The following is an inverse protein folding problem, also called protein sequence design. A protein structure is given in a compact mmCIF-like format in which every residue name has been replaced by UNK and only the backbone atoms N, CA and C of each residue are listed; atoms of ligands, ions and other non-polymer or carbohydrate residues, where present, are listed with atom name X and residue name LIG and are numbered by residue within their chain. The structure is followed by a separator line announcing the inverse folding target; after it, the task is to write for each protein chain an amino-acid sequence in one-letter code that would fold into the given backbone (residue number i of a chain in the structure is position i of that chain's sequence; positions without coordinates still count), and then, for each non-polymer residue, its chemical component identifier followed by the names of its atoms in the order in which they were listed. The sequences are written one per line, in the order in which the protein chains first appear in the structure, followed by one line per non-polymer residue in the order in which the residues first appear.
data_IF_462770204281
#
_entry.id   IF_462770204281
#
_cell.length_a   1.000
_cell.length_b   1.000
_cell.length_c   1.000
_cell.angle_alpha   90.00
_cell.angle_beta   90.00
_cell.angle_gamma   90.00
#
_symmetry.space_group_name_H-M   'P 1'
#
loop_
_entity.id
_entity.type
_entity.pdbx_description
1 polymer ?
#
# COMPACT_ATOMS: atom_id res chain seq x y z
N UNK A 1 40.98 9.50 -21.94
CA UNK A 1 40.93 7.86 -20.99
C UNK A 1 39.91 7.53 -19.91
N UNK A 2 38.57 7.63 -20.43
CA UNK A 2 37.72 7.34 -19.04
C UNK A 2 38.02 5.65 -18.24
N UNK A 3 38.36 6.32 -17.04
CA UNK A 3 38.26 5.42 -15.91
C UNK A 3 36.63 4.23 -16.37
N UNK A 4 37.38 3.14 -16.76
CA UNK A 4 36.25 1.97 -16.70
C UNK A 4 35.48 2.17 -15.16
N UNK A 5 34.36 2.80 -15.22
CA UNK A 5 33.71 2.67 -14.25
C UNK A 5 33.33 0.95 -13.41
N UNK A 6 33.92 1.01 -12.54
CA UNK A 6 34.23 -0.46 -11.78
C UNK A 6 32.65 -0.62 -11.20
N UNK A 7 32.09 -2.07 -12.18
CA UNK A 7 30.57 -2.00 -11.72
C UNK A 7 31.07 -3.13 -10.25
N UNK A 8 29.48 -2.47 -9.53
CA UNK A 8 29.67 -2.98 -8.28
C UNK A 8 29.14 -4.54 -8.28
N UNK A 9 30.05 -5.67 -7.49
CA UNK A 9 29.70 -6.71 -7.33
C UNK A 9 28.54 -6.97 -6.46
N UNK A 10 27.91 -7.87 -7.12
CA UNK A 10 26.78 -8.75 -6.67
C UNK A 10 26.83 -10.54 -6.85
N UNK A 11 26.35 -10.88 -5.40
CA UNK A 11 26.26 -12.33 -5.31
C UNK A 11 24.81 -12.66 -5.20
N UNK A 12 24.21 -13.80 -6.37
CA UNK A 12 23.01 -14.30 -6.40
C UNK A 12 23.05 -15.79 -6.21
N UNK A 13 22.43 -16.04 -4.95
CA UNK A 13 22.30 -17.70 -4.94
C UNK A 13 20.97 -17.84 -5.39
N UNK A 14 21.13 -19.08 -6.90
CA UNK A 14 19.79 -19.65 -7.49
C UNK A 14 19.03 -20.53 -6.68
N UNK A 15 18.06 -20.07 -6.49
CA UNK A 15 16.69 -20.96 -6.32
C UNK A 15 16.58 -22.06 -6.93
N UNK A 16 16.54 -23.30 -6.52
CA UNK A 16 16.35 -24.43 -7.28
C UNK A 16 15.13 -25.02 -7.11
N UNK A 17 14.43 -24.69 -6.67
CA UNK A 17 12.96 -24.56 -6.27
C UNK A 17 11.96 -24.13 -6.95
N UNK A 18 12.75 -23.21 -7.58
CA UNK A 18 12.08 -22.45 -8.34
C UNK A 18 11.94 -23.07 -10.11
N UNK A 19 10.42 -23.85 -10.42
CA UNK A 19 9.79 -24.51 -11.69
C UNK A 19 10.74 -23.67 -12.90
N UNK A 20 10.91 -24.46 -13.82
CA UNK A 20 11.48 -24.78 -14.89
C UNK A 20 11.17 -23.06 -16.01
N UNK A 21 9.91 -23.31 -16.10
CA UNK A 21 9.70 -21.60 -16.36
C UNK A 21 9.86 -20.46 -16.19
N UNK A 22 9.77 -20.52 -14.85
CA UNK A 22 10.18 -18.99 -13.54
C UNK A 22 11.26 -19.07 -13.79
N UNK A 23 12.31 -20.07 -13.66
CA UNK A 23 13.70 -19.59 -13.82
C UNK A 23 14.24 -18.85 -15.25
N UNK A 24 13.65 -19.11 -16.39
CA UNK A 24 13.95 -18.11 -17.50
C UNK A 24 12.99 -17.07 -17.16
N UNK A 25 12.36 -16.33 -16.13
CA UNK A 25 12.11 -15.25 -15.80
C UNK A 25 13.42 -14.61 -14.72
N UNK A 26 13.86 -15.59 -13.71
CA UNK A 26 14.89 -15.10 -13.07
C UNK A 26 15.79 -14.81 -13.94
N UNK A 27 16.42 -15.69 -14.87
CA UNK A 27 17.31 -15.41 -15.47
C UNK A 27 17.25 -14.01 -16.13
N UNK A 28 16.47 -13.64 -17.00
CA UNK A 28 16.13 -12.61 -17.69
C UNK A 28 16.70 -11.39 -16.36
N UNK A 29 16.01 -11.31 -14.99
CA UNK A 29 16.54 -10.25 -13.81
C UNK A 29 18.14 -10.10 -13.55
N UNK A 30 18.33 -11.82 -13.84
CA UNK A 30 20.05 -11.78 -13.35
C UNK A 30 20.96 -10.85 -14.65
N UNK A 31 20.30 -11.68 -15.70
CA UNK A 31 21.02 -10.85 -17.20
C UNK A 31 20.55 -9.47 -16.92
N UNK A 32 19.54 -8.43 -16.62
CA UNK A 32 19.27 -6.96 -17.12
C UNK A 32 20.38 -6.41 -15.69
N UNK A 33 20.70 -7.31 -14.37
CA UNK A 33 21.13 -7.03 -13.20
C UNK A 33 22.55 -6.65 -13.45
N UNK A 34 23.34 -7.91 -14.41
CA UNK A 34 25.17 -7.98 -14.93
C UNK A 34 24.80 -6.75 -16.16
N UNK A 35 23.64 -5.98 -16.70
CA UNK A 35 23.95 -4.88 -17.53
C UNK A 35 24.35 -3.50 -16.41
N UNK A 36 24.42 -3.37 -15.08
CA UNK A 36 24.93 -2.65 -14.39
C UNK A 36 25.59 -3.00 -13.39
N UNK A 37 25.88 -4.24 -13.23
CA UNK A 37 26.89 -4.47 -12.11
C UNK A 37 27.32 -6.16 -12.64
N UNK A 38 28.77 -6.39 -11.59
CA UNK A 38 29.20 -7.57 -11.36
C UNK A 38 28.86 -9.19 -10.80
N UNK A 39 27.75 -9.37 -11.83
CA UNK A 39 26.73 -10.20 -10.92
C UNK A 39 27.76 -12.39 -10.86
N UNK A 40 27.92 -13.00 -9.40
CA UNK A 40 28.29 -14.00 -9.44
C UNK A 40 27.05 -14.76 -9.09
N UNK A 41 26.49 -15.69 -10.13
CA UNK A 41 25.28 -16.61 -9.50
C UNK A 41 26.09 -17.52 -9.11
N UNK A 42 25.73 -17.95 -7.88
CA UNK A 42 25.70 -19.38 -6.91
C UNK A 42 24.95 -20.03 -6.96
N UNK A 43 25.42 -21.27 -7.68
CA UNK A 43 24.37 -22.35 -7.32
C UNK A 43 23.59 -22.81 -6.25
N UNK A 44 22.10 -22.96 -5.65
CA UNK A 44 21.15 -23.32 -4.81
C UNK A 44 21.65 -24.61 -3.78
N UNK A 45 22.72 -25.49 -4.52
CA UNK A 45 22.72 -26.44 -3.11
C UNK A 45 23.76 -25.91 -2.11
N UNK A 46 24.29 -25.07 -2.13
CA UNK A 46 25.68 -24.10 -0.72
C UNK A 46 24.44 -24.52 0.15
N UNK A 47 25.67 -24.61 1.12
CA UNK A 47 25.40 -24.45 2.81
C UNK A 47 25.54 -23.28 3.00
N UNK A 48 24.76 -22.62 4.19
CA UNK A 48 25.16 -21.15 4.88
C UNK A 48 26.67 -20.88 5.18
N UNK A 49 27.27 -21.70 5.70
CA UNK A 49 28.76 -21.95 6.15
C UNK A 49 29.99 -21.70 4.80
N UNK A 50 29.77 -22.86 3.71
CA UNK A 50 30.03 -22.99 2.18
C UNK A 50 29.90 -21.22 1.39
N UNK A 51 28.97 -20.82 2.01
CA UNK A 51 28.35 -19.25 1.28
C UNK A 51 28.89 -18.29 1.88
N UNK A 52 29.21 -18.21 3.22
CA UNK A 52 29.66 -17.70 4.13
C UNK A 52 31.42 -17.39 3.81
N UNK A 53 32.12 -18.90 3.10
CA UNK A 53 33.61 -18.84 2.81
C UNK A 53 33.92 -18.30 1.76
N UNK A 54 32.48 -18.46 0.83
CA UNK A 54 32.71 -17.76 -0.52
C UNK A 54 32.60 -16.14 -0.69
N UNK A 55 31.53 -15.56 0.34
CA UNK A 55 31.44 -14.29 0.82
C UNK A 55 32.78 -13.35 1.49
N UNK A 56 33.29 -14.19 2.19
CA UNK A 56 34.83 -13.87 2.78
C UNK A 56 35.88 -13.54 1.75
N UNK A 57 35.89 -14.05 0.55
CA UNK A 57 36.85 -14.03 -0.10
C UNK A 57 37.12 -12.65 -1.41
N UNK A 58 35.85 -12.21 -1.63
CA UNK A 58 35.41 -11.28 -1.98
C UNK A 58 34.52 -9.98 -1.40
N UNK A 59 34.56 -8.54 -1.73
CA UNK A 59 33.71 -7.70 -1.22
C UNK A 59 32.54 -7.86 -1.81
N UNK A 60 31.80 -7.79 -1.75
CA UNK A 60 30.42 -7.71 -2.57
C UNK A 60 29.58 -6.78 -1.98
N UNK A 61 28.51 -5.86 -2.53
CA UNK A 61 27.54 -4.58 -2.20
C UNK A 61 26.20 -4.64 -1.99
N UNK A 62 26.30 -6.65 -2.97
CA UNK A 62 24.83 -6.78 -2.58
C UNK A 62 24.77 -8.17 -2.62
N UNK A 63 24.60 -8.95 -2.06
CA UNK A 63 23.41 -10.67 -1.68
C UNK A 63 22.46 -10.95 -1.70
N UNK A 64 22.05 -11.29 -2.90
CA UNK A 64 20.68 -11.26 -3.28
C UNK A 64 20.52 -13.43 -2.96
N UNK A 65 19.34 -13.68 -1.82
CA UNK A 65 19.54 -15.06 -1.51
C UNK A 65 17.90 -15.62 -1.63
N UNK A 66 17.49 -16.98 -2.34
CA UNK A 66 15.99 -17.26 -1.82
C UNK A 66 15.08 -16.97 -0.94
N UNK A 67 14.13 -16.30 -0.54
CA UNK A 67 13.54 -15.58 0.50
C UNK A 67 13.86 -16.60 1.67
N UNK A 68 12.96 -17.82 1.53
CA UNK A 68 13.32 -18.68 2.72
C UNK A 68 14.76 -19.10 3.47
N UNK A 69 15.68 -18.84 2.22
CA UNK A 69 17.00 -18.74 3.14
C UNK A 69 17.48 -17.81 3.68
N UNK A 70 16.96 -16.64 3.10
CA UNK A 70 17.46 -15.12 3.60
C UNK A 70 16.50 -14.97 5.24
N UNK A 71 15.48 -15.42 5.59
CA UNK A 71 14.47 -15.46 6.70
C UNK A 71 15.41 -16.83 7.66
N UNK A 72 16.10 -17.65 7.39
CA UNK A 72 16.81 -19.11 7.98
C UNK A 72 18.11 -18.65 8.31
N UNK A 73 18.88 -18.03 7.62
CA UNK A 73 20.48 -18.34 7.65
C UNK A 73 20.70 -16.44 8.21
N UNK A 74 20.73 -17.02 9.32
CA UNK A 74 21.20 -15.91 10.14
C UNK A 74 22.69 -15.34 10.43
N UNK A 75 23.73 -16.31 10.16
CA UNK A 75 25.00 -15.86 10.39
C UNK A 75 25.71 -15.15 8.83
N UNK A 76 25.16 -15.12 8.06
CA UNK A 76 25.00 -14.39 6.80
C UNK A 76 24.62 -12.70 6.97
N UNK A 77 23.48 -12.92 7.92
CA UNK A 77 23.15 -11.67 8.24
C UNK A 77 24.05 -10.83 9.27
N UNK A 78 24.87 -11.66 10.33
CA UNK A 78 25.28 -11.50 10.80
C UNK A 78 26.78 -10.94 10.38
N UNK A 79 27.62 -11.69 9.99
CA UNK A 79 28.55 -11.45 8.97
C UNK A 79 28.51 -9.91 8.59
N UNK A 80 28.01 -9.75 7.91
CA UNK A 80 27.96 -8.46 7.16
C UNK A 80 27.46 -7.40 8.25
N UNK A 81 27.20 -7.78 9.44
CA UNK A 81 26.45 -7.04 10.59
C UNK A 81 25.29 -6.59 10.70
N UNK A 82 24.16 -7.38 11.40
CA UNK A 82 22.84 -7.17 11.55
C UNK A 82 21.79 -5.22 12.01
N UNK A 83 23.05 -5.00 12.23
CA UNK A 83 22.70 -3.64 12.86
C UNK A 83 24.02 -2.41 12.14
N UNK A 84 24.52 -3.06 10.96
CA UNK A 84 25.10 -2.20 10.46
C UNK A 84 24.01 -1.76 9.22
N UNK A 85 23.73 -0.11 9.30
CA UNK A 85 23.04 0.94 8.38
C UNK A 85 23.81 0.67 7.41
N UNK A 86 25.16 0.58 6.78
CA UNK A 86 26.04 0.58 5.99
C UNK A 86 26.83 -0.74 5.52
N UNK A 87 27.19 -0.62 4.14
CA UNK A 87 27.76 -1.92 3.49
C UNK A 87 26.98 -2.43 3.14
N UNK A 88 27.74 -4.03 2.85
CA UNK A 88 26.84 -5.01 1.90
C UNK A 88 25.30 -4.93 2.18
N UNK A 89 24.66 -5.02 1.19
CA UNK A 89 23.10 -5.10 1.40
C UNK A 89 23.17 -6.88 1.80
N UNK A 90 21.98 -7.48 2.31
CA UNK A 90 21.34 -8.98 2.17
C UNK A 90 20.16 -8.68 1.98
N UNK A 91 19.68 -9.20 0.83
CA UNK A 91 18.07 -9.54 1.01
C UNK A 91 17.62 -10.44 0.63
N UNK A 92 16.63 -11.03 0.52
CA UNK A 92 15.93 -12.06 0.20
C UNK A 92 15.09 -11.52 -1.42
N UNK A 93 14.91 -13.00 -2.20
CA UNK A 93 14.08 -12.74 -3.30
C UNK A 93 13.14 -13.92 -3.84
N UNK A 94 12.29 -13.34 -3.92
CA UNK A 94 11.13 -14.88 -4.48
C UNK A 94 11.03 -14.84 -6.01
N UNK A 95 11.15 -15.72 -7.03
CA UNK A 95 10.53 -15.61 -8.19
C UNK A 95 9.70 -17.18 -8.60
N UNK A 96 8.78 -17.15 -6.93
CA UNK A 96 7.61 -17.78 -7.65
C UNK A 96 6.42 -17.12 -6.65
N UNK A 97 5.46 -17.70 -6.95
CA UNK A 97 4.29 -16.93 -6.02
C UNK A 97 4.75 -17.54 -4.67
N UNK A 98 4.84 -15.89 -3.90
CA UNK A 98 4.51 -16.20 -2.23
C UNK A 98 3.69 -16.10 -1.51
N UNK A 99 2.61 -16.30 -0.60
CA UNK A 99 1.65 -16.13 0.26
C UNK A 99 2.18 -15.70 1.63
N UNK A 100 1.35 -14.42 1.94
CA UNK A 100 1.50 -13.92 3.32
C UNK A 100 1.92 -15.01 4.60
N UNK A 101 1.10 -16.45 4.64
CA UNK A 101 1.04 -17.32 5.85
C UNK A 101 2.47 -17.72 5.78
N UNK A 102 3.20 -17.93 4.42
CA UNK A 102 4.41 -18.95 3.97
C UNK A 102 5.74 -17.81 5.24
N UNK A 103 5.76 -16.91 5.18
CA UNK A 103 6.59 -16.06 5.62
C UNK A 103 6.81 -16.54 7.15
N UNK A 104 5.49 -17.06 7.82
CA UNK A 104 5.75 -17.44 9.29
C UNK A 104 5.40 -16.17 9.67
N UNK A 105 6.00 -16.48 10.84
CA UNK A 105 6.11 -15.46 12.07
C UNK A 105 7.26 -14.30 11.85
N UNK A 106 7.07 -13.15 12.60
CA UNK A 106 8.25 -12.18 12.11
C UNK A 106 9.52 -12.75 12.49
N UNK A 107 10.71 -12.48 11.87
CA UNK A 107 12.10 -13.05 12.22
C UNK A 107 12.57 -11.84 13.77
N UNK A 108 13.44 -12.46 14.15
CA UNK A 108 13.78 -11.62 15.37
C UNK A 108 15.23 -10.95 14.97
N UNK A 109 14.96 -10.43 14.05
CA UNK A 109 16.23 -9.86 13.13
C UNK A 109 15.57 -8.33 13.17
N UNK A 110 16.33 -7.34 12.70
CA UNK A 110 15.87 -5.48 12.85
C UNK A 110 15.66 -5.22 11.40
N UNK A 111 15.81 -5.85 10.29
CA UNK A 111 15.79 -5.53 8.73
C UNK A 111 15.23 -7.17 8.24
N UNK A 112 14.58 -6.64 7.24
CA UNK A 112 13.48 -7.51 6.52
C UNK A 112 13.59 -7.19 4.78
N UNK A 113 14.71 -7.33 3.73
CA UNK A 113 14.25 -6.71 2.49
C UNK A 113 14.09 -7.97 1.97
N UNK A 114 12.74 -8.35 1.15
CA UNK A 114 12.28 -8.84 0.40
C UNK A 114 12.17 -8.43 -1.15
N UNK A 115 12.64 -8.87 -2.25
CA UNK A 115 12.09 -8.71 -3.84
C UNK A 115 11.64 -9.40 -4.03
N UNK A 116 10.32 -9.65 -5.02
CA UNK A 116 9.54 -9.51 -5.82
C UNK A 116 9.76 -9.73 -7.12
N UNK A 117 10.72 -10.98 -7.56
CA UNK A 117 11.03 -11.16 -9.26
C UNK A 117 10.00 -12.40 -9.56
N UNK A 118 8.59 -12.48 -9.04
CA UNK A 118 7.54 -13.21 -9.71
C UNK A 118 6.55 -12.25 -10.57
N UNK A 119 6.08 -11.31 -9.73
CA UNK A 119 4.99 -10.37 -10.46
C UNK A 119 5.39 -8.72 -11.21
N UNK A 120 7.24 -8.35 -10.80
CA UNK A 120 7.96 -7.21 -11.09
C UNK A 120 7.99 -7.83 -12.33
N UNK A 121 8.10 -6.88 -13.48
CA UNK A 121 8.53 -6.69 -14.78
C UNK A 121 10.38 -6.46 -14.66
N UNK A 122 11.21 -7.11 -15.70
CA UNK A 122 12.35 -7.32 -15.32
C UNK A 122 12.53 -5.69 -15.08
N UNK A 123 12.68 -4.82 -15.98
CA UNK A 123 12.94 -3.35 -15.43
C UNK A 123 12.72 -2.74 -13.91
N UNK A 124 11.62 -3.54 -13.53
CA UNK A 124 11.51 -2.78 -12.05
C UNK A 124 12.22 -3.65 -10.86
N UNK A 125 11.80 -4.90 -11.05
CA UNK A 125 13.01 -5.40 -10.56
C UNK A 125 15.03 -5.28 -10.56
N UNK A 126 14.79 -4.49 -11.18
CA UNK A 126 16.15 -4.12 -11.67
C UNK A 126 16.15 -2.80 -11.04
N UNK A 127 15.37 -2.05 -11.43
CA UNK A 127 15.34 -0.35 -10.41
C UNK A 127 15.20 -1.07 -9.22
N UNK A 128 14.66 -2.02 -8.49
CA UNK A 128 14.68 -2.17 -6.79
C UNK A 128 16.10 -2.12 -6.12
N UNK A 129 16.92 -3.11 -7.62
CA UNK A 129 17.92 -3.90 -7.22
C UNK A 129 19.08 -2.86 -7.20
N UNK A 130 18.87 -1.39 -8.53
CA UNK A 130 19.82 -0.57 -8.05
C UNK A 130 19.81 0.02 -6.96
N UNK A 131 18.27 0.64 -6.27
CA UNK A 131 18.42 1.18 -5.00
C UNK A 131 19.37 0.66 -4.27
N UNK A 132 19.65 -0.50 -3.53
CA UNK A 132 20.06 -1.41 -3.07
C UNK A 132 21.36 -1.40 -3.06
N UNK A 133 22.08 -1.31 -4.11
CA UNK A 133 23.89 -1.42 -4.56
C UNK A 133 23.76 -0.43 -3.98
N UNK A 134 23.32 1.22 -4.26
CA UNK A 134 24.60 2.40 -3.65
C UNK A 134 23.77 2.78 -2.36
N UNK A 135 24.19 3.48 -1.43
CA UNK A 135 24.06 3.59 -0.10
C UNK A 135 23.18 4.72 0.02
N UNK A 136 23.81 6.05 -0.38
CA UNK A 136 23.25 7.23 -1.25
C UNK A 136 22.02 7.23 -2.29
N UNK A 137 21.25 5.88 -2.42
CA UNK A 137 19.76 5.31 -3.39
C UNK A 137 19.04 4.96 -2.36
N UNK A 138 19.19 4.07 -0.98
CA UNK A 138 18.64 3.42 -0.63
C UNK A 138 17.56 4.44 0.23
N UNK A 139 17.82 5.46 0.21
CA UNK A 139 16.90 6.59 1.24
C UNK A 139 15.82 7.90 0.18
N UNK A 140 15.01 8.27 0.23
CA UNK A 140 14.20 9.21 -0.42
C UNK A 140 13.61 9.11 -1.58
N UNK A 141 12.81 9.51 -2.50
CA UNK A 141 12.27 8.94 -3.74
C UNK A 141 12.96 9.59 -4.60
N UNK A 142 13.89 10.27 -4.75
CA UNK A 142 14.75 10.85 -6.14
C UNK A 142 15.25 9.83 -6.90
N UNK A 143 16.48 9.03 -6.16
CA UNK A 143 17.01 7.94 -6.77
C UNK A 143 16.50 6.89 -7.42
N UNK A 144 14.91 6.97 -7.70
CA UNK A 144 13.66 6.49 -8.67
C UNK A 144 13.36 6.35 -9.89
N UNK A 145 14.08 8.35 -9.98
CA UNK A 145 13.15 8.77 -10.81
C UNK A 145 14.55 9.39 -12.32
N UNK A 146 13.97 9.52 -12.97
CA UNK A 146 15.04 10.80 -14.02
C UNK A 146 15.50 11.91 -13.31
N UNK A 147 16.54 12.56 -13.40
CA UNK A 147 17.21 13.45 -12.82
C UNK A 147 15.97 15.11 -13.21
N UNK A 148 15.28 15.09 -13.87
CA UNK A 148 14.21 15.95 -14.45
C UNK A 148 12.62 15.70 -14.00
N UNK A 149 12.63 14.67 -13.45
CA UNK A 149 11.40 14.16 -12.46
C UNK A 149 10.86 15.16 -11.47
N UNK A 150 9.82 15.92 -11.34
CA UNK A 150 9.80 16.99 -10.01
C UNK A 150 9.29 16.24 -8.96
N UNK A 151 9.32 16.71 -7.83
CA UNK A 151 8.80 16.00 -6.57
C UNK A 151 8.29 17.11 -5.83
N UNK A 152 7.39 16.72 -5.58
CA UNK A 152 5.76 17.60 -5.33
C UNK A 152 5.50 17.12 -3.82
N UNK A 153 5.63 18.32 -2.80
CA UNK A 153 6.05 18.08 -1.36
C UNK A 153 5.12 18.60 -0.86
N UNK A 154 4.21 18.25 0.66
CA UNK A 154 3.65 19.09 1.66
C UNK A 154 3.82 18.71 3.20
N UNK A 155 4.04 19.79 3.86
CA UNK A 155 4.19 19.75 5.28
C UNK A 155 2.73 19.15 6.09
N UNK A 156 2.66 18.18 6.77
CA UNK A 156 1.34 17.77 7.36
C UNK A 156 0.98 18.12 8.62
N UNK A 157 0.59 19.58 8.99
CA UNK A 157 0.25 19.63 10.36
C UNK A 157 -1.18 19.23 10.66
N UNK A 158 -1.85 18.93 9.83
CA UNK A 158 -3.30 18.67 11.06
C UNK A 158 -3.89 17.50 9.80
N UNK A 159 -4.87 17.33 10.96
CA UNK A 159 -5.94 16.14 9.86
C UNK A 159 -7.05 16.46 9.64
N UNK A 160 -7.22 17.66 9.15
CA UNK A 160 -7.73 18.17 8.19
C UNK A 160 -7.47 17.88 6.62
N UNK A 161 -8.27 17.92 5.66
CA UNK A 161 -8.05 18.48 4.04
C UNK A 161 -7.34 16.79 3.45
N UNK A 162 -7.33 15.70 3.89
CA UNK A 162 -7.23 14.49 2.98
C UNK A 162 -7.81 14.43 1.88
N UNK A 163 -8.83 14.41 1.86
CA UNK A 163 -9.81 14.67 0.07
C UNK A 163 -9.59 15.39 -0.81
N UNK A 164 -8.99 16.80 -0.25
CA UNK A 164 -8.31 17.60 -0.95
C UNK A 164 -7.03 17.43 -1.48
N UNK A 165 -6.26 16.62 -0.41
CA UNK A 165 -4.76 16.26 -1.03
C UNK A 165 -4.50 15.15 -2.12
N UNK A 166 -5.69 13.96 -1.87
CA UNK A 166 -5.95 12.92 -3.01
C UNK A 166 -6.22 13.87 -4.39
N UNK A 167 -7.06 14.71 -4.49
CA UNK A 167 -7.37 14.96 -5.65
C UNK A 167 -6.32 15.89 -6.05
N UNK A 168 -5.51 16.42 -4.81
CA UNK A 168 -4.28 16.91 -5.93
C UNK A 168 -3.21 16.15 -6.17
N UNK A 169 -2.99 15.30 -5.80
CA UNK A 169 -2.11 14.07 -6.25
C UNK A 169 -2.41 13.61 -7.34
N UNK A 170 -4.01 13.18 -7.42
CA UNK A 170 -4.73 12.86 -8.49
C UNK A 170 -5.16 13.69 -10.03
N UNK A 171 -4.20 14.76 -9.44
CA UNK A 171 -4.77 15.64 -10.35
C UNK A 171 -3.18 16.47 -11.01
N UNK A 172 -2.05 15.87 -10.27
CA UNK A 172 -0.81 16.44 -11.36
C UNK A 172 -0.69 16.04 -12.51
N UNK A 173 -0.09 16.95 -13.39
CA UNK A 173 0.00 16.14 -14.90
C UNK A 173 1.13 14.93 -15.08
N UNK A 174 1.67 15.05 -14.02
CA UNK A 174 2.09 13.47 -14.50
C UNK A 174 1.98 12.27 -13.84
N UNK A 175 0.91 12.65 -12.83
CA UNK A 175 -0.05 11.39 -12.68
C UNK A 175 -1.19 10.90 -14.07
N UNK A 176 -1.52 12.11 -14.02
CA UNK A 176 -2.74 12.29 -15.90
C UNK A 176 -2.14 11.50 -16.51
N UNK A 177 -0.90 12.34 -17.08
CA UNK A 177 -0.35 12.25 -18.06
C UNK A 177 0.45 10.89 -18.50
N UNK A 178 1.09 10.22 -17.65
CA UNK A 178 1.67 8.68 -17.95
C UNK A 178 0.74 7.63 -17.52
N UNK A 179 -0.95 8.22 -17.33
CA UNK A 179 -1.83 6.67 -17.24
C UNK A 179 -1.68 6.37 -15.81
N UNK A 180 -1.46 7.06 -14.83
CA UNK A 180 -1.73 6.85 -13.20
C UNK A 180 -3.11 6.74 -13.02
N UNK A 181 -4.27 7.17 -13.33
CA UNK A 181 -5.61 7.53 -13.35
C UNK A 181 -6.28 5.90 -13.01
N UNK A 182 -5.36 5.09 -13.90
CA UNK A 182 -5.70 3.52 -13.43
C UNK A 182 -5.98 2.87 -12.59
N UNK A 183 -4.84 3.18 -11.90
CA UNK A 183 -4.34 3.01 -10.51
C UNK A 183 -5.25 3.76 -9.45
N UNK A 184 -6.39 5.02 -9.87
CA UNK A 184 -6.60 5.61 -9.06
C UNK A 184 -6.96 5.15 -7.12
N UNK A 185 -7.61 3.98 -7.30
CA UNK A 185 -8.40 3.41 -6.50
C UNK A 185 -7.04 3.27 -5.39
N UNK A 186 -5.74 2.15 -5.78
CA UNK A 186 -5.01 1.67 -5.10
C UNK A 186 -4.37 3.48 -4.89
N UNK A 187 -3.36 4.07 -5.43
CA UNK A 187 -3.44 5.33 -4.98
C UNK A 187 -4.31 6.07 -4.10
N UNK A 188 -5.31 6.31 -3.80
CA UNK A 188 -6.43 6.47 -2.40
C UNK A 188 -6.29 5.58 -1.71
N UNK A 189 -6.18 4.48 -1.60
CA UNK A 189 -5.74 3.78 -0.20
C UNK A 189 -4.75 4.32 -0.08
N UNK A 190 -3.64 3.74 -0.54
CA UNK A 190 -2.59 4.39 0.09
C UNK A 190 -2.04 5.57 0.47
N UNK A 191 -2.79 6.75 0.29
CA UNK A 191 -2.95 7.60 0.37
C UNK A 191 -3.50 7.94 1.91
N UNK A 192 -4.82 7.44 2.05
CA UNK A 192 -5.61 7.07 3.54
C UNK A 192 -4.35 6.28 4.20
N UNK A 193 -3.92 5.27 3.82
CA UNK A 193 -3.23 4.44 5.09
C UNK A 193 -1.98 5.24 5.74
N UNK A 194 -1.54 6.24 4.75
CA UNK A 194 -0.08 6.83 4.51
C UNK A 194 -0.87 7.86 5.94
N UNK A 195 -1.63 8.56 5.37
CA UNK A 195 -2.45 9.68 6.30
C UNK A 195 -2.38 9.37 7.84
N UNK A 196 -3.79 7.47 7.61
CA UNK A 196 -3.59 6.98 8.90
C UNK A 196 -2.99 6.41 10.12
N UNK A 197 -1.45 6.51 9.43
CA UNK A 197 -0.37 6.28 9.86
C UNK A 197 0.24 7.18 11.20
N UNK A 198 -0.13 8.70 10.27
CA UNK A 198 0.45 9.76 11.12
C UNK A 198 -0.95 9.95 12.15
N UNK A 199 -1.78 9.93 11.66
CA UNK A 199 -3.12 10.83 12.29
C UNK A 199 -3.87 9.94 13.88
N UNK A 200 -3.71 8.47 12.98
CA UNK A 200 -4.39 7.52 13.91
C UNK A 200 -3.46 6.17 14.68
N UNK A 201 -2.34 6.15 14.03
CA UNK A 201 -1.44 5.38 15.01
C UNK A 201 -0.33 5.57 15.49
N UNK A 202 -0.15 6.95 14.97
CA UNK A 202 1.49 7.63 14.82
C UNK A 202 1.57 9.00 16.00
N UNK A 203 2.41 9.97 15.60
CA UNK A 203 2.69 11.12 16.25
C UNK A 203 1.24 12.01 16.30
N UNK A 204 0.34 12.14 15.39
CA UNK A 204 -0.92 12.48 15.06
C UNK A 204 -2.12 12.36 16.68
N UNK A 205 -1.71 11.46 16.61
CA UNK A 205 -2.61 10.46 17.75
C UNK A 205 -2.91 11.23 19.14
N UNK A 206 -2.03 11.28 19.79
CA UNK A 206 -1.61 12.05 20.84
C UNK A 206 -1.66 13.71 21.22
N UNK A 207 -1.50 14.10 19.75
CA UNK A 207 -1.77 15.79 19.96
C UNK A 207 -3.03 15.97 19.64
N UNK A 208 -3.81 15.19 19.54
CA UNK A 208 -5.79 15.79 18.99
C UNK A 208 -6.06 16.12 20.36
N UNK A 209 -5.02 16.19 21.40
CA UNK A 209 -6.24 16.80 23.07
C UNK A 209 -5.52 18.40 23.37
N UNK A 210 -4.08 18.69 22.45
CA UNK A 210 -3.57 19.99 22.66
C UNK A 210 -4.07 20.83 21.43
N UNK A 211 -4.93 20.75 20.88
CA UNK A 211 -5.22 21.99 19.62
C UNK A 211 -5.49 23.44 19.91
N UNK A 212 -4.71 24.07 21.01
CA UNK A 212 -4.53 25.17 21.41
C UNK A 212 -3.43 26.25 21.70
N UNK A 213 -2.33 25.13 21.55
CA UNK A 213 -0.94 25.51 21.93
C UNK A 213 0.20 26.10 20.74
N UNK A 214 0.56 26.36 20.95
CA UNK A 214 2.22 26.89 19.65
C UNK A 214 2.48 25.87 18.92
N UNK A 215 2.28 24.44 19.33
CA UNK A 215 2.86 23.31 18.49
C UNK A 215 1.84 22.89 17.64
N UNK A 216 0.64 23.50 17.41
CA UNK A 216 -0.34 23.51 16.08
C UNK A 216 0.51 23.86 15.08
N UNK A 217 1.67 24.67 14.82
CA UNK A 217 2.75 25.29 13.88
C UNK A 217 4.19 24.29 12.82
N UNK A 218 4.41 23.40 14.14
CA UNK A 218 5.21 22.16 13.67
C UNK A 218 4.88 21.19 13.10
N UNK A 219 5.26 20.78 11.81
CA UNK A 219 4.93 19.81 11.10
C UNK A 219 4.85 18.23 11.61
N UNK A 220 3.65 17.60 11.62
CA UNK A 220 3.90 16.51 12.08
C UNK A 220 4.24 15.21 11.63
N UNK A 221 4.31 15.56 10.25
CA UNK A 221 4.54 14.46 9.23
C UNK A 221 5.11 15.76 7.85
N UNK A 222 5.88 15.04 7.04
CA UNK A 222 6.44 15.44 5.74
C UNK A 222 6.27 14.65 4.59
N UNK A 223 5.52 15.19 3.51
CA UNK A 223 5.14 14.18 2.64
C UNK A 223 5.39 14.41 1.06
N UNK A 224 5.94 13.36 0.43
CA UNK A 224 6.27 13.83 -1.01
C UNK A 224 6.07 12.91 -1.90
N UNK A 225 5.77 13.05 -3.52
CA UNK A 225 4.89 12.31 -4.99
C UNK A 225 5.76 12.63 -5.84
N UNK A 226 6.25 11.97 -6.48
CA UNK A 226 6.94 11.85 -7.53
C UNK A 226 6.29 11.36 -8.57
N UNK A 227 6.25 11.04 -9.95
CA UNK A 227 5.51 10.62 -11.04
C UNK A 227 6.17 10.69 -11.89
N UNK A 228 6.76 9.56 -13.11
CA UNK A 228 6.72 9.33 -14.10
C UNK A 228 6.01 8.18 -15.09
N UNK A 229 7.04 7.70 -16.10
CA UNK A 229 5.95 6.79 -17.41
C UNK A 229 6.55 5.26 -16.42
N UNK A 230 7.10 5.43 -15.42
CA UNK A 230 8.12 3.77 -15.29
C UNK A 230 7.62 3.69 -13.69
N UNK A 231 7.44 4.54 -13.16
CA UNK A 231 6.67 4.37 -11.24
C UNK A 231 5.86 5.14 -10.88
N UNK A 232 5.52 5.65 -9.74
CA UNK A 232 4.95 6.10 -8.64
C UNK A 232 5.17 6.08 -7.76
N UNK A 233 5.99 7.12 -6.71
CA UNK A 233 6.11 6.72 -5.45
C UNK A 233 5.86 8.01 -4.29
N UNK A 234 5.05 7.34 -3.35
CA UNK A 234 4.10 7.47 -1.83
C UNK A 234 5.33 8.21 -0.87
N UNK A 235 6.35 9.41 -0.20
CA UNK A 235 6.65 9.23 0.54
C UNK A 235 6.57 9.80 1.83
N UNK A 236 6.05 9.25 2.51
CA UNK A 236 6.17 10.00 4.31
C UNK A 236 7.12 9.89 4.94
N UNK A 237 7.29 11.22 6.03
CA UNK A 237 8.61 11.45 6.80
C UNK A 237 7.83 11.51 7.88
N UNK A 238 8.19 10.98 8.93
CA UNK A 238 7.59 11.49 10.35
C UNK A 238 7.99 11.18 11.45
N UNK A 239 7.85 11.98 12.64
CA UNK A 239 8.58 11.64 13.90
C UNK A 239 7.96 10.49 15.05
N UNK A 240 8.66 9.27 15.50
CA UNK A 240 7.99 9.09 16.58
C UNK A 240 9.44 8.23 17.71
N UNK A 241 9.83 9.29 18.57
CA UNK A 241 10.62 9.18 19.68
C UNK A 241 10.26 7.34 20.48
N UNK A 242 9.45 6.84 20.35
CA UNK A 242 9.43 5.63 20.94
C UNK A 242 9.74 4.51 20.36
N UNK A 243 9.60 4.45 18.75
CA UNK A 243 9.28 3.61 17.63
C UNK A 243 10.60 2.80 17.31
N UNK A 244 11.23 1.93 17.73
CA UNK A 244 12.27 1.47 17.54
C UNK A 244 12.20 0.20 16.12
N UNK A 245 13.59 -0.34 15.82
CA UNK A 245 13.67 -1.24 14.09
C UNK A 245 12.38 -2.13 14.41
N UNK A 246 12.88 -2.57 15.74
CA UNK A 246 12.00 -4.41 16.07
C UNK A 246 10.04 -3.66 15.83
N UNK A 247 9.98 -2.78 16.16
CA UNK A 247 8.80 -1.76 16.25
C UNK A 247 7.78 -1.52 14.83
N UNK A 248 8.79 -0.88 13.88
CA UNK A 248 8.59 -0.81 12.07
C UNK A 248 8.61 -2.51 11.35
N UNK A 249 9.48 -3.37 12.05
CA UNK A 249 9.65 -4.83 11.59
C UNK A 249 7.84 -5.10 12.27
N UNK A 250 7.52 -5.34 13.08
CA UNK A 250 6.44 -5.85 13.79
C UNK A 250 4.97 -5.30 13.23
N UNK A 251 5.06 -3.75 12.37
CA UNK A 251 4.06 -3.30 12.36
C UNK A 251 4.09 -3.31 10.60
N UNK A 252 4.58 -3.61 10.21
CA UNK A 252 4.82 -4.16 8.34
C UNK A 252 5.13 -4.68 8.15
N UNK A 253 5.71 -6.24 8.88
CA UNK A 253 5.25 -7.13 8.73
C UNK A 253 3.63 -7.82 7.87
N UNK A 254 3.84 -8.59 7.14
CA UNK A 254 2.66 -9.21 6.64
C UNK A 254 2.19 -9.91 7.59
N UNK A 255 0.81 -9.61 8.12
CA UNK A 255 0.13 -10.57 8.92
C UNK A 255 -1.74 -10.40 8.46
N UNK A 256 -1.44 -11.68 8.20
CA UNK A 256 -3.10 -12.31 7.81
C UNK A 256 -4.08 -12.22 9.02
N UNK A 257 -4.13 -11.79 10.32
CA UNK A 257 -4.97 -11.54 11.50
C UNK A 257 -5.23 -10.18 11.68
N UNK A 258 -4.75 -9.64 10.76
CA UNK A 258 -4.89 -8.19 11.17
C UNK A 258 -5.33 -7.30 9.56
N UNK A 259 -6.32 -7.96 9.03
CA UNK A 259 -6.38 -7.32 7.19
C UNK A 259 -6.70 -5.87 7.26
N UNK A 260 -7.73 -5.64 8.18
CA UNK A 260 -7.81 -4.08 7.74
C UNK A 260 -6.84 -2.70 8.51
N UNK A 261 -5.78 -3.46 9.34
CA UNK A 261 -4.59 -2.33 9.51
C UNK A 261 -3.94 -1.47 8.35
N UNK A 262 -4.12 -0.28 8.58
CA UNK A 262 -3.51 0.33 7.33
C UNK A 262 -1.95 0.08 7.14
N UNK A 263 -1.07 -0.21 7.85
CA UNK A 263 0.42 -0.95 7.06
C UNK A 263 0.15 -2.39 6.37
N UNK A 264 -1.11 -3.29 6.85
CA UNK A 264 -1.62 -4.33 5.56
C UNK A 264 -2.46 -3.54 4.24
N UNK A 265 -3.17 -2.72 4.57
CA UNK A 265 -3.54 -1.65 3.50
C UNK A 265 -2.33 -1.42 2.42
N UNK A 266 -1.47 -1.03 2.97
CA UNK A 266 -0.60 -0.36 2.25
C UNK A 266 0.10 -1.52 1.26
N UNK A 267 1.10 -2.97 2.11
CA UNK A 267 1.33 -3.71 2.03
C UNK A 267 0.17 -4.46 0.59
N UNK A 268 -0.97 -4.68 0.64
CA UNK A 268 -1.68 -5.27 -0.31
C UNK A 268 -1.86 -4.13 -1.75
N UNK A 269 -1.79 -2.63 -1.24
CA UNK A 269 -1.98 -2.08 -2.67
C UNK A 269 -1.02 -1.43 -3.20
N UNK A 270 -0.19 -1.02 -2.48
CA UNK A 270 1.29 -1.08 -2.91
C UNK A 270 2.18 -1.98 -3.83
N UNK A 271 2.49 -1.96 -4.95
CA UNK A 271 3.68 -2.68 -5.54
C UNK A 271 4.81 -2.93 -4.81
N UNK A 272 5.35 -2.10 -3.99
CA UNK A 272 6.75 -2.21 -2.67
C UNK A 272 6.29 -1.06 -1.85
N UNK A 273 6.70 -1.98 -0.60
CA UNK A 273 7.04 -1.06 0.54
C UNK A 273 8.55 -1.07 1.09
N UNK A 274 8.60 0.41 1.22
CA UNK A 274 10.24 0.42 2.12
C UNK A 274 9.82 1.02 3.01
N UNK A 275 10.37 0.86 4.15
CA UNK A 275 10.28 2.01 5.44
C UNK A 275 11.47 1.50 6.08
N UNK A 276 12.11 3.11 6.51
CA UNK A 276 13.59 3.08 6.90
C UNK A 276 12.97 4.05 8.35
N UNK A 277 13.73 3.18 9.62
CA UNK A 277 14.01 4.09 11.07
C UNK A 277 15.18 4.77 11.15
N UNK A 278 14.84 6.22 10.77
CA UNK A 278 16.32 6.56 11.53
C UNK A 278 16.68 6.41 12.52
N UNK A 279 17.85 6.24 12.84
CA UNK A 279 18.09 5.75 13.91
C UNK A 279 18.53 7.02 15.27
N UNK A 280 18.86 7.79 14.62
CA UNK A 280 19.69 9.40 15.47
C UNK A 280 18.52 10.22 15.31
N UNK A 281 17.65 10.39 14.24
CA UNK A 281 16.41 11.22 14.87
C UNK A 281 15.05 10.95 15.20
N UNK A 282 14.71 9.48 15.24
CA UNK A 282 13.28 8.76 15.58
C UNK A 282 12.75 8.93 14.08
N UNK A 283 13.23 9.22 12.93
CA UNK A 283 12.71 9.60 11.75
C UNK A 283 11.43 7.87 11.33
N UNK A 284 10.42 8.04 10.82
CA UNK A 284 10.21 7.04 10.12
C UNK A 284 10.12 7.38 8.83
N UNK A 285 10.52 7.07 7.92
CA UNK A 285 10.65 7.33 6.53
C UNK A 285 9.69 5.70 5.76
N UNK A 286 8.43 5.89 5.11
CA UNK A 286 7.57 5.04 4.68
C UNK A 286 7.54 5.61 3.32
N UNK A 287 7.75 4.77 2.43
CA UNK A 287 7.50 5.09 0.78
C UNK A 287 6.66 4.12 0.03
N UNK A 288 5.56 4.16 -0.52
CA UNK A 288 4.81 3.26 -1.21
C UNK A 288 4.93 3.52 -3.08
N UNK A 289 5.61 2.16 -3.51
CA UNK A 289 5.75 2.45 -4.97
C UNK A 289 4.59 1.53 -5.56
N UNK A 290 4.42 2.18 -7.02
CA UNK A 290 3.20 1.47 -7.81
C UNK A 290 4.26 1.91 -8.98
N UNK A 291 3.68 1.16 -9.90
CA UNK A 291 4.71 0.31 -11.21
C UNK A 291 3.31 0.35 -12.26
N UNK A 292 4.29 0.37 -13.56
CA UNK A 292 3.26 0.23 -14.63
C UNK A 292 2.24 -1.49 -15.29
N UNK A 293 3.56 -2.05 -14.60
CA UNK A 293 2.63 -3.57 -14.57
C UNK A 293 1.49 -4.04 -13.04
N UNK A 294 1.45 -3.37 -12.28
CA UNK A 294 0.67 -3.18 -11.24
C UNK A 294 0.43 -4.60 -10.82
N UNK A 295 1.34 -4.89 -10.02
CA UNK A 295 1.47 -6.58 -9.38
C UNK A 295 0.88 -6.68 -8.15
N UNK A 296 0.23 -5.39 -7.36
CA UNK A 296 -0.70 -5.48 -6.61
C UNK A 296 -2.12 -5.43 -6.99
N UNK A 297 -2.06 -4.97 -8.37
CA UNK A 297 -3.85 -5.12 -9.25
C UNK A 297 -3.57 -6.46 -9.58
N UNK A 298 -2.62 -7.65 -9.85
CA UNK A 298 -3.04 -8.41 -11.11
C UNK A 298 -2.69 -9.69 -10.00
N UNK A 299 -1.80 -9.56 -8.64
CA UNK A 299 -1.58 -10.31 -7.47
C UNK A 299 -1.91 -10.32 -6.05
N UNK A 300 -3.39 -9.74 -6.30
CA UNK A 300 -3.78 -8.72 -4.74
C UNK A 300 -3.46 -9.94 -3.38
N UNK A 301 -3.37 -11.31 -3.74
CA UNK A 301 -3.41 -12.41 -2.78
C UNK A 301 -1.68 -12.56 -2.26
N UNK A 302 -0.94 -12.23 -2.80
CA UNK A 302 0.66 -12.82 -2.70
C UNK A 302 0.89 -11.22 -2.61
N UNK A 303 2.58 -11.95 -1.67
CA UNK A 303 3.66 -10.83 -0.91
C UNK A 303 4.25 -10.05 -2.30
N UNK A 304 4.20 -8.76 -1.90
CA UNK A 304 5.11 -7.91 -3.30
C UNK A 304 6.20 -7.25 -2.02
N UNK A 305 7.09 -6.81 -3.16
CA UNK A 305 8.46 -6.14 -2.17
C UNK A 305 7.94 -5.87 -0.99
N UNK A 306 9.24 -5.91 -0.22
CA UNK A 306 9.08 -5.20 1.25
C UNK A 306 10.24 -4.93 1.47
N UNK A 307 10.72 -3.67 1.72
CA UNK A 307 12.34 -3.20 2.30
C UNK A 307 11.96 -2.34 3.83
N UNK A 308 12.04 -3.04 5.25
CA UNK A 308 12.26 -2.88 5.92
C UNK A 308 14.24 -2.85 6.77
N UNK A 309 14.78 -1.45 6.88
CA UNK A 309 15.45 -1.54 7.17
C UNK A 309 15.96 -0.32 8.21
N UNK A 310 16.52 -0.19 9.51
CA UNK A 310 17.08 0.68 10.24
C UNK A 310 18.25 1.46 9.31
N UNK A 311 18.37 2.62 9.37
CA UNK A 311 19.44 3.63 8.73
C UNK A 311 20.00 4.40 9.55
N UNK A 312 21.08 5.11 9.46
CA UNK A 312 21.52 6.25 10.13
C UNK A 312 21.04 7.42 9.28
N UNK A 313 21.33 8.57 9.65
CA UNK A 313 20.94 9.89 9.43
C UNK A 313 21.97 10.49 8.48
N UNK A 314 22.86 10.07 8.41
CA UNK A 314 24.36 10.41 7.50
C UNK A 314 24.08 9.90 5.84
N UNK A 315 23.06 8.66 6.12
CA UNK A 315 22.74 8.11 4.54
C UNK A 315 21.74 8.83 3.90
N UNK A 316 20.77 9.35 4.74
CA UNK A 316 19.57 9.99 4.14
C UNK A 316 20.26 11.14 3.39
N UNK A 317 19.51 11.17 1.96
CA UNK A 317 20.12 11.89 0.52
C UNK A 317 19.06 13.15 0.53
N UNK A 318 18.10 12.84 1.04
CA UNK A 318 16.78 14.11 0.87
C UNK A 318 16.16 14.63 2.31
N UNK A 319 16.79 15.32 2.68
CA UNK A 319 16.36 16.00 4.21
C UNK A 319 14.97 16.09 4.28
N UNK A 320 14.27 15.57 5.50
CA UNK A 320 13.17 15.83 5.80
C UNK A 320 12.82 17.47 5.70
N UNK A 321 11.58 17.32 5.12
CA UNK A 321 11.21 18.99 5.43
C UNK A 321 12.04 19.92 4.99
N UNK A 322 12.57 19.45 3.71
CA UNK A 322 13.55 20.47 3.20
C UNK A 322 12.16 21.45 1.92
N UNK A 323 12.60 22.71 2.20
CA UNK A 323 11.67 23.80 1.06
C UNK A 323 12.37 23.83 0.14
N UNK A 324 11.52 24.17 -1.15
CA UNK A 324 11.99 24.58 -2.83
C UNK A 324 12.82 25.65 -2.28
N UNK A 325 14.41 25.61 -2.59
CA UNK A 325 15.47 26.32 -2.63
C UNK A 325 15.75 26.76 -4.02
N UNK A 326 16.97 27.35 -4.48
CA UNK A 326 17.97 27.32 -5.88
C UNK A 326 18.73 26.07 -5.65
N UNK A 327 19.01 25.66 -5.04
CA UNK A 327 19.82 24.28 -4.54
C UNK A 327 19.10 22.98 -4.96
N UNK A 328 17.35 23.16 -4.50
CA UNK A 328 16.98 22.05 -4.44
C UNK A 328 15.69 22.65 -5.79
N UNK A 329 15.53 22.35 -7.04
CA UNK A 329 14.63 23.03 -7.92
C UNK A 329 13.84 22.37 -8.85
N UNK A 330 13.94 21.12 -8.04
CA UNK A 330 13.01 19.61 -8.34
C UNK A 330 11.92 19.74 -7.14
N UNK A 331 12.06 20.46 -6.21
CA UNK A 331 11.03 20.26 -5.10
C UNK A 331 9.74 21.18 -5.53
N UNK A 332 8.74 20.88 -5.42
CA UNK A 332 7.73 21.85 -5.65
C UNK A 332 6.37 21.67 -5.01
N UNK A 333 5.64 22.68 -4.29
CA UNK A 333 4.78 22.63 -3.51
C UNK A 333 3.72 22.03 -4.33
N UNK A 334 3.03 20.83 -3.42
CA UNK A 334 2.02 19.78 -3.73
C UNK A 334 0.60 21.16 -3.61
N UNK A 335 -0.30 21.26 -4.91
CA UNK A 335 -0.72 22.37 -5.36
C UNK A 335 -2.27 21.81 -4.15
N UNK A 336 -2.55 21.77 -3.29
CA UNK A 336 -3.17 21.57 -2.61
C UNK A 336 -3.98 23.35 -2.34
N UNK A 337 -5.80 22.61 -2.45
CA UNK A 337 -6.22 24.11 -2.37
C UNK A 337 -6.50 24.08 -0.53
N UNK A 338 -5.79 25.38 0.08
CA UNK A 338 -5.83 25.37 1.22
C UNK A 338 -7.39 25.50 1.54
N UNK A 339 -7.87 24.88 2.40
CA UNK A 339 -9.01 24.73 2.76
C UNK A 339 -8.67 26.06 4.20
N UNK A 340 -9.32 27.77 3.71
CA UNK A 340 -9.15 28.55 4.43
C UNK A 340 -9.90 28.60 6.12
N UNK A 341 -8.74 27.88 6.57
CA UNK A 341 -9.53 27.89 8.28
C UNK A 341 -9.37 29.42 8.80
N UNK A 342 -10.85 29.76 8.12
CA UNK A 342 -11.53 31.54 8.54
C UNK A 342 -11.22 31.58 9.75
N UNK A 343 -10.22 31.96 10.36
CA UNK A 343 -9.47 32.99 12.21
C UNK A 343 -9.96 34.36 11.11
N UNK A 344 -11.34 34.61 10.90
CA UNK A 344 -11.17 36.45 10.62
C UNK A 344 -12.99 36.34 11.42
N UNK A 345 -12.49 36.20 12.98
CA UNK A 345 -13.55 37.40 13.46
C UNK A 345 -13.62 38.98 12.85
N UNK A 346 -14.44 38.85 12.20
CA UNK A 346 -15.44 39.81 11.63
C UNK A 346 -16.38 39.87 10.98
N UNK A 347 -17.59 40.14 11.07
CA UNK A 347 -19.03 39.78 10.62
C UNK A 347 -19.67 38.74 10.01
N UNK A 348 -19.82 37.78 11.42
CA UNK A 348 -20.94 36.52 11.79
C UNK A 348 -22.33 36.59 10.94
N UNK A 349 -22.72 37.79 11.05
CA UNK A 349 -24.52 37.56 10.02
C UNK A 349 -24.23 37.35 8.54
N UNK A 350 -23.51 38.25 8.06
CA UNK A 350 -23.16 38.05 6.32
C UNK A 350 -22.69 36.27 6.27
N UNK A 351 -21.44 35.87 7.09
CA UNK A 351 -21.02 34.54 7.05
C UNK A 351 -21.98 33.47 6.77
N UNK A 352 -22.40 33.82 8.35
CA UNK A 352 -23.55 32.37 8.57
C UNK A 352 -24.98 32.39 7.65
N UNK A 353 -25.18 33.82 6.53
CA UNK A 353 -26.17 33.56 5.79
C UNK A 353 -25.91 33.27 4.52
N UNK A 354 -24.26 33.46 4.17
CA UNK A 354 -23.68 33.21 3.09
C UNK A 354 -23.55 31.36 3.14
N UNK A 355 -22.86 30.83 4.26
CA UNK A 355 -23.06 29.01 4.56
C UNK A 355 -24.75 28.48 4.55
N UNK A 356 -25.32 29.56 5.29
CA UNK A 356 -26.64 28.77 5.37
C UNK A 356 -27.23 28.72 3.65
N UNK A 357 -27.18 29.67 2.51
CA UNK A 357 -27.41 29.54 1.23
C UNK A 357 -26.37 28.53 0.54
N UNK A 358 -25.41 28.60 1.31
CA UNK A 358 -24.57 27.38 0.60
C UNK A 358 -25.21 26.04 0.73
N UNK A 359 -25.58 25.56 2.01
CA UNK A 359 -26.19 24.55 2.93
C UNK A 359 -27.37 24.14 2.11
N UNK A 360 -27.83 25.38 1.94
CA UNK A 360 -29.67 25.21 1.34
C UNK A 360 -29.12 25.14 -0.12
N UNK A 361 -28.30 25.58 -1.17
CA UNK A 361 -28.26 24.99 -2.72
C UNK A 361 -27.27 23.53 -2.40
N UNK A 362 -26.69 23.18 -1.60
CA UNK A 362 -26.26 22.15 -1.75
C UNK A 362 -27.38 21.06 -1.60
N UNK A 363 -27.82 21.18 -0.20
CA UNK A 363 -29.14 20.59 -0.04
C UNK A 363 -29.95 20.65 -1.14
N UNK A 364 -30.63 21.30 -1.86
CA UNK A 364 -31.12 21.75 -3.15
C UNK A 364 -30.78 20.60 -4.00
N UNK A 365 -29.07 20.66 -4.67
CA UNK A 365 -28.67 19.91 -5.69
C UNK A 365 -28.09 18.26 -4.87
N UNK A 366 -28.33 18.02 -3.85
CA UNK A 366 -28.48 16.63 -3.15
C UNK A 366 -29.58 16.40 -3.53
N UNK A 367 -31.15 17.04 -3.19
CA UNK A 367 -32.55 16.46 -3.61
C UNK A 367 -32.95 16.05 -4.90
N UNK A 368 -32.11 17.33 -5.98
CA UNK A 368 -31.83 16.94 -7.30
C UNK A 368 -31.28 15.98 -8.08
N UNK A 369 -29.81 15.83 -7.63
CA UNK A 369 -29.18 14.66 -7.63
C UNK A 369 -30.56 13.19 -7.62
N UNK A 370 -30.89 13.17 -5.48
CA UNK A 370 -30.89 12.06 -5.61
C UNK A 370 -32.83 11.86 -7.05
N UNK A 371 -33.09 12.84 -7.34
CA UNK A 371 -34.44 12.97 -8.07
C UNK A 371 -33.91 12.42 -9.08
N UNK A 372 -32.71 12.86 -10.09
CA UNK A 372 -32.13 12.34 -11.59
C UNK A 372 -31.85 10.76 -11.11
N UNK A 373 -31.40 10.46 -9.95
CA UNK A 373 -30.92 8.80 -9.67
C UNK A 373 -32.38 8.28 -9.80
N UNK A 374 -33.23 8.58 -9.08
CA UNK A 374 -34.42 7.72 -9.06
C UNK A 374 -34.89 7.42 -10.68
N UNK A 375 -34.87 8.62 -10.81
CA UNK A 375 -35.38 8.56 -12.53
C UNK A 375 -34.46 7.89 -13.53
N UNK A 376 -32.85 7.69 -13.38
CA UNK A 376 -32.54 6.55 -13.75
C UNK A 376 -32.40 5.26 -13.43
N UNK A 377 -33.31 5.14 -12.36
CA UNK A 377 -33.07 4.17 -12.12
C UNK A 377 -34.43 3.37 -12.38
N UNK A 378 -35.40 4.31 -12.60
CA UNK A 378 -36.20 4.07 -13.36
C UNK A 378 -36.60 3.58 -14.84
N UNK A 379 -35.73 4.36 -15.21
CA UNK A 379 -35.11 4.04 -16.93
C UNK A 379 -34.44 2.84 -17.25
N UNK A 380 -33.68 2.34 -15.63
CA UNK A 380 -32.83 0.87 -16.17
C UNK A 380 -33.77 0.39 -15.38
N UNK A 381 -34.58 0.05 -14.53
CA UNK A 381 -35.62 -0.66 -14.40
C UNK A 381 -36.76 -1.03 -15.81
N UNK A 382 -37.05 0.06 -16.68
CA UNK A 382 -37.75 0.20 -17.57
C UNK A 382 -36.78 -0.39 -18.84
N UNK A 383 -35.86 0.08 -19.13
CA UNK A 383 -34.89 -1.09 -19.59
C UNK A 383 -34.88 -2.58 -19.44
N UNK A 384 -34.36 -2.92 -18.52
CA UNK A 384 -34.56 -4.17 -17.90
C UNK A 384 -36.58 -4.79 -18.01
N UNK A 385 -37.55 -4.08 -17.93
CA UNK A 385 -38.27 -5.09 -17.52
C UNK A 385 -39.69 -4.81 -18.99
N UNK A 386 -38.96 -3.90 -19.86
CA UNK A 386 -39.58 -3.79 -21.24
C UNK A 386 -39.20 -2.66 -22.26
N UNK A 387 -38.40 -3.56 -23.50
CA UNK A 387 -37.63 -2.54 -24.06
C UNK A 387 -37.07 -3.09 -25.25
N UNK A 388 -37.73 -3.86 -26.20
CA UNK A 388 -37.58 -4.50 -27.52
C UNK A 388 -36.39 -4.68 -27.96
N UNK A 389 -35.77 -6.22 -28.31
CA UNK A 389 -34.37 -5.35 -28.94
C UNK A 389 -32.86 -6.46 -28.81
N UNK A 390 -33.92 -7.43 -29.18
CA UNK A 390 -32.24 -8.80 -29.01
C UNK A 390 -31.26 -8.44 -28.85
N UNK A 391 -30.54 -8.34 -27.16
CA UNK A 391 -29.70 -9.06 -26.41
C UNK A 391 -29.84 -10.65 -26.60
N UNK A 392 -28.76 -11.63 -27.13
CA UNK A 392 -29.03 -12.22 -27.42
C UNK A 392 -28.68 -12.56 -25.55
N UNK A 393 -29.32 -13.68 -24.87
CA UNK A 393 -29.39 -14.03 -23.46
C UNK A 393 -28.13 -14.40 -23.48
N UNK A 394 -27.57 -13.42 -22.09
CA UNK A 394 -25.94 -13.62 -21.61
C UNK A 394 -26.67 -14.73 -21.27
N UNK A 395 -25.26 -15.73 -21.28
CA UNK A 395 -25.07 -17.33 -21.19
C UNK A 395 -25.58 -17.47 -19.31
N UNK A 396 -26.28 -18.32 -19.15
CA UNK A 396 -26.53 -18.14 -17.39
C UNK A 396 -25.51 -18.35 -16.85
N UNK A 397 -25.02 -16.94 -16.06
CA UNK A 397 -23.93 -16.72 -15.28
C UNK A 397 -23.53 -18.36 -14.17
N UNK A 398 -22.46 -18.51 -14.73
CA UNK A 398 -21.60 -19.77 -14.41
C UNK A 398 -21.96 -19.87 -12.83
N UNK A 399 -22.60 -21.06 -12.74
CA UNK A 399 -22.80 -22.09 -10.84
C UNK A 399 -21.67 -21.32 -9.82
N UNK A 400 -20.70 -21.83 -10.35
CA UNK A 400 -19.05 -21.00 -9.66
C UNK A 400 -19.18 -19.70 -8.91
N UNK A 401 -19.25 -18.91 -10.46
CA UNK A 401 -19.42 -16.90 -10.29
C UNK A 401 -20.72 -16.73 -9.45
N UNK A 402 -21.55 -17.00 -9.31
CA UNK A 402 -22.85 -17.00 -8.86
C UNK A 402 -22.48 -17.73 -6.98
N UNK A 403 -21.76 -18.85 -6.90
CA UNK A 403 -21.23 -19.30 -5.33
C UNK A 403 -20.37 -18.15 -4.88
N UNK A 404 -19.14 -17.78 -5.83
CA UNK A 404 -18.34 -17.01 -5.65
C UNK A 404 -18.99 -15.47 -4.99
N UNK A 405 -20.23 -14.88 -5.37
CA UNK A 405 -20.56 -13.95 -5.59
C UNK A 405 -21.40 -13.93 -4.75
N UNK A 406 -22.19 -14.68 -3.94
CA UNK A 406 -23.05 -15.17 -2.86
C UNK A 406 -21.70 -15.32 -1.50
N UNK A 407 -21.09 -15.66 -1.16
CA UNK A 407 -19.43 -16.51 -0.73
C UNK A 407 -19.36 -14.94 -0.28
N UNK A 408 -19.19 -14.06 -0.50
CA UNK A 408 -18.35 -12.72 -1.01
C UNK A 408 -19.32 -11.93 -0.15
N UNK A 409 -20.96 -11.81 -0.63
CA UNK A 409 -21.99 -11.38 -0.13
C UNK A 409 -22.11 -11.74 1.43
N UNK A 410 -22.29 -12.97 1.54
CA UNK A 410 -22.33 -13.76 3.30
C UNK A 410 -21.03 -13.10 4.26
N UNK A 411 -20.04 -13.02 3.46
CA UNK A 411 -18.53 -12.80 4.41
C UNK A 411 -18.64 -11.38 4.63
N UNK A 412 -18.92 -10.41 3.82
CA UNK A 412 -19.17 -8.99 4.01
C UNK A 412 -20.45 -8.77 4.88
N UNK A 413 -21.55 -9.52 4.88
CA UNK A 413 -22.76 -9.24 5.59
C UNK A 413 -21.75 -9.63 7.31
N UNK A 414 -21.50 -11.10 7.12
CA UNK A 414 -21.20 -11.40 8.70
C UNK A 414 -20.34 -10.30 8.91
N UNK A 415 -19.53 -9.89 8.33
CA UNK A 415 -18.57 -8.75 9.23
C UNK A 415 -19.03 -7.36 9.63
N UNK A 416 -19.89 -7.17 8.40
CA UNK A 416 -20.82 -5.92 8.98
C UNK A 416 -21.60 -6.14 10.55
N UNK A 417 -22.30 -7.74 10.75
CA UNK A 417 -22.92 -8.01 11.74
C UNK A 417 -21.77 -7.89 12.92
N UNK A 418 -20.22 -8.61 13.09
CA UNK A 418 -19.57 -8.31 14.17
C UNK A 418 -19.32 -7.02 14.12
N UNK A 419 -19.23 -6.07 13.24
CA UNK A 419 -18.73 -4.45 13.81
C UNK A 419 -20.20 -3.92 14.36
N UNK A 420 -21.44 -4.61 14.27
CA UNK A 420 -22.00 -4.11 14.76
C UNK A 420 -22.34 -4.83 16.27
N UNK A 421 -21.80 -6.02 16.34
CA UNK A 421 -22.55 -6.03 18.14
C UNK A 421 -20.77 -5.74 18.90
N UNK A 422 -19.46 -5.55 18.05
CA UNK A 422 -18.44 -4.67 19.10
C UNK A 422 -18.91 -3.52 18.96
N UNK A 423 -19.78 -2.40 18.37
CA UNK A 423 -20.51 -1.25 18.64
C UNK A 423 -21.06 -1.73 20.10
N UNK A 424 -21.95 -2.51 19.58
CA UNK A 424 -22.74 -2.81 20.53
C UNK A 424 -22.10 -2.99 22.25
N UNK A 425 -21.01 -3.95 22.24
CA UNK A 425 -20.06 -4.11 23.38
C UNK A 425 -19.33 -3.01 24.27
N UNK A 426 -19.10 -1.71 22.73
CA UNK A 426 -18.20 -0.88 23.55
C UNK A 426 -19.39 0.46 24.42
N UNK A 427 -20.54 0.16 23.58
CA UNK A 427 -21.74 1.27 23.98
C UNK A 427 -22.21 0.34 25.71
N UNK A 428 -22.00 -0.61 25.76
CA UNK A 428 -22.63 -1.56 26.90
C UNK A 428 -21.11 -1.16 27.84
N UNK A 429 -19.97 -1.34 27.69
CA UNK A 429 -19.27 -1.20 28.51
C UNK A 429 -18.63 0.68 29.06
N UNK A 430 -19.14 1.50 27.99
CA UNK A 430 -19.48 3.07 28.42
C UNK A 430 -20.89 3.92 29.09
N UNK A 431 -21.90 2.71 29.39
CA UNK A 431 -22.71 3.00 29.58
C UNK A 431 -23.42 3.96 29.17
N UNK A 432 -23.69 4.57 27.75
CA UNK A 432 -24.13 5.41 26.85
C UNK A 432 -25.09 4.58 25.94
N UNK A 433 -26.42 4.19 26.34
CA UNK A 433 -27.59 3.81 25.63
C UNK A 433 -28.11 4.53 24.86
N UNK A 434 -27.23 5.55 24.46
CA UNK A 434 -28.31 6.62 23.12
C UNK A 434 -27.73 5.90 21.40
N UNK A 435 -28.88 5.44 21.00
CA UNK A 435 -29.48 4.97 19.54
C UNK A 435 -29.08 3.29 20.06
N UNK A 436 -29.08 2.70 21.15
CA UNK A 436 -28.15 1.27 21.16
C UNK A 436 -29.57 0.40 20.69
N UNK A 437 -30.82 0.74 21.04
CA UNK A 437 -31.91 0.12 19.80
C UNK A 437 -31.79 0.15 18.69
N UNK A 438 -31.59 1.41 17.88
CA UNK A 438 -31.24 1.13 16.34
C UNK A 438 -30.22 0.46 16.03
N UNK A 439 -29.11 -0.01 16.53
CA UNK A 439 -28.11 -0.92 16.47
C UNK A 439 -28.66 -2.39 16.44
N UNK A 440 -29.34 -2.31 17.29
CA UNK A 440 -29.28 -4.01 17.64
C UNK A 440 -30.95 -4.01 16.53
N UNK A 441 -31.68 -2.82 15.96
CA UNK A 441 -32.62 -3.27 15.34
C UNK A 441 -31.96 -3.26 13.77
N UNK A 442 -31.22 -2.84 13.68
CA UNK A 442 -29.99 -2.98 12.26
C UNK A 442 -29.66 -4.37 11.98
N UNK A 443 -29.18 -4.97 13.39
CA UNK A 443 -28.03 -6.35 13.19
C UNK A 443 -29.18 -6.97 13.05
N UNK A 444 -30.75 -6.87 13.63
CA UNK A 444 -31.42 -8.04 13.29
C UNK A 444 -32.18 -8.08 11.89
N UNK A 445 -32.53 -6.84 11.10
CA UNK A 445 -32.52 -6.14 9.61
C UNK A 445 -31.21 -7.07 8.87
N UNK A 446 -30.53 -7.46 9.00
CA UNK A 446 -29.28 -7.70 8.73
C UNK A 446 -28.89 -9.18 8.55
N UNK A 447 -29.30 -9.72 9.67
CA UNK A 447 -29.14 -11.31 10.18
C UNK A 447 -30.80 -11.58 9.30
N UNK A 448 -31.96 -11.18 9.51
CA UNK A 448 -32.95 -11.64 8.59
C UNK A 448 -32.91 -11.37 6.94
N UNK A 449 -32.20 -10.78 6.54
CA UNK A 449 -31.27 -10.44 5.42
C UNK A 449 -30.90 -11.73 4.64
N UNK A 450 -29.65 -11.91 5.25
CA UNK A 450 -28.99 -13.31 5.57
C UNK A 450 -29.74 -14.64 5.48
N UNK A 451 -30.55 -14.31 6.10
CA UNK A 451 -31.57 -15.74 6.62
C UNK A 451 -32.30 -16.13 4.94
N UNK A 452 -32.99 -14.83 4.42
CA UNK A 452 -33.59 -14.63 3.45
C UNK A 452 -32.61 -15.37 2.06
N UNK A 453 -31.46 -14.70 2.21
CA UNK A 453 -30.15 -14.83 0.78
C UNK A 453 -30.07 -16.28 1.19
N UNK A 454 -29.93 -16.67 2.02
CA UNK A 454 -29.44 -18.33 2.61
C UNK A 454 -30.16 -19.05 1.81
N UNK A 455 -31.96 -19.15 2.52
CA UNK A 455 -33.19 -19.89 1.97
C UNK A 455 -33.05 -19.98 0.19
N UNK A 456 -33.50 -18.46 -0.52
CA UNK A 456 -33.10 -18.45 -1.53
C UNK A 456 -32.10 -19.15 -2.53
N UNK A 457 -31.14 -19.58 -1.99
CA UNK A 457 -30.04 -20.03 -3.01
C UNK A 457 -30.35 -21.87 -2.47
N UNK A 458 -30.92 -21.79 -1.03
CA UNK A 458 -31.40 -23.46 -0.86
C UNK A 458 -32.07 -23.81 -2.21
N UNK A 459 -33.66 -22.81 -2.21
CA UNK A 459 -34.39 -22.82 -3.60
C UNK A 459 -33.67 -23.57 -4.84
N UNK A 460 -32.79 -22.29 -5.08
CA UNK A 460 -32.26 -22.56 -6.44
C UNK A 460 -31.17 -23.62 -6.66
N UNK A 461 -30.55 -23.80 -5.72
CA UNK A 461 -29.41 -25.30 -5.66
C UNK A 461 -30.63 -26.80 -5.57
N UNK A 462 -31.68 -26.89 -5.12
CA UNK A 462 -32.89 -27.50 -5.24
C UNK A 462 -33.64 -27.63 -6.49
N UNK A 463 -33.91 -26.58 -7.07
CA UNK A 463 -34.39 -26.46 -8.70
C UNK A 463 -33.40 -26.92 -9.45
N UNK A 464 -31.76 -27.03 -9.35
CA UNK A 464 -30.88 -26.81 -10.17
C UNK A 464 -30.13 -28.82 -10.09
N UNK A 465 -30.76 -29.10 -9.10
CA UNK A 465 -30.77 -30.78 -8.54
C UNK A 465 -31.91 -31.23 -9.52
N UNK A 466 -32.59 -30.80 -8.86
CA UNK A 466 -34.18 -31.59 -9.77
C UNK A 466 -33.72 -31.23 -11.45
N UNK A 467 -33.67 -30.47 -11.77
CA UNK A 467 -33.07 -29.86 -13.30
C UNK A 467 -32.18 -30.86 -14.11
N UNK A 468 -30.84 -31.41 -13.27
CA UNK A 468 -29.93 -32.16 -13.65
C UNK A 468 -30.36 -33.77 -13.61
N UNK A 469 -30.96 -33.78 -12.69
CA UNK A 469 -31.82 -35.11 -12.32
C UNK A 469 -32.58 -35.97 -13.51
N UNK A 470 -33.57 -34.62 -14.08
CA UNK A 470 -34.27 -34.69 -15.36
C UNK A 470 -33.66 -34.72 -16.66
N UNK A 471 -32.45 -34.64 -16.66
CA UNK A 471 -31.65 -34.69 -17.89
C UNK A 471 -30.76 -36.03 -17.50
N UNK A 472 -30.56 -36.71 -16.79
CA UNK A 472 -29.74 -37.90 -16.34
C UNK A 472 -30.67 -39.11 -16.45
N UNK A 473 -32.08 -38.92 -16.61
CA UNK A 473 -33.03 -40.29 -17.00
C UNK A 473 -33.75 -39.55 -18.36
#
# INVERSE_FOLDING_TARGET
MGEATKRDPVAIVVDERVPREKLKLLQRVINEIRSFSMVLAIEGGISEDELLAKLGEQHYKLVLLPWYRYLAWNKIDAFFGTTRTAGTAVAGYFADQVLPYELGDKPDIIRSILLDFTNLITPEASMLTKCLLRENQRTGIRPLFAENTPVYFENWLGAQGLGGRIDAVLGLPEVVSNGWLKRSQALRIALGSLWSLVYEEGPGKSQFALAQSEAAKVPKAYFQVAADAKCLALRLCYNMSSFLPKDALAMFWPDQKRPTAQTQSLLKYADAVRVHNITDTFDVEVTAFFFQSAPSETSHQQMHSLWLEPLTSHLMTEIPYEAQSPDTPHLRPLPVQQIQTATKVLDDKAQLKAKERFIFQAAVKIRELKKSLVEREEQVKELRSGGIGTAQPLPPPDAEGLLDAFQERVLDSQYRIRKLEQEIATVEQTGDYTGLDSIRQKVSTLMSREQSWIRKIGEILEICRAAKKKQAG
#
